data_IF_869615752329
#
_entry.id   IF_869615752329
#
_cell.length_a   1.000
_cell.length_b   1.000
_cell.length_c   1.000
_cell.angle_alpha   90.00
_cell.angle_beta   90.00
_cell.angle_gamma   90.00
#
_symmetry.space_group_name_H-M   'P 1'
#
loop_
_entity.id
_entity.type
_entity.pdbx_description
1 polymer ?
#
# COMPACT_ATOMS: atom_id res chain seq x y z
N UNK A 1 2.06 16.27 -13.83
CA UNK A 1 1.61 16.47 -12.56
C UNK A 1 0.78 14.78 -11.93
N UNK A 2 1.28 14.99 -10.48
CA UNK A 2 0.50 13.51 -9.67
C UNK A 2 -0.06 13.98 -8.69
N UNK A 3 -1.22 13.23 -8.75
CA UNK A 3 -2.07 13.48 -7.31
C UNK A 3 -3.24 11.69 -7.60
N UNK A 4 -4.26 11.95 -6.89
CA UNK A 4 -5.13 11.21 -6.79
C UNK A 4 -6.12 10.74 -8.04
N UNK A 5 -6.29 9.71 -8.47
CA UNK A 5 -6.93 9.66 -9.60
C UNK A 5 -8.22 9.67 -9.67
N UNK A 6 -8.73 10.19 -10.15
CA UNK A 6 -10.30 10.56 -9.78
C UNK A 6 -11.34 9.89 -11.55
N UNK A 7 -12.13 9.19 -11.23
CA UNK A 7 -12.92 8.70 -12.25
C UNK A 7 -14.22 9.55 -11.94
N UNK A 8 -14.65 10.55 -13.53
CA UNK A 8 -16.03 10.63 -13.69
C UNK A 8 -17.18 10.13 -14.48
N UNK A 9 -18.18 9.66 -14.15
CA UNK A 9 -19.04 9.31 -15.45
C UNK A 9 -20.40 8.81 -14.50
N UNK A 10 -21.09 8.70 -15.84
CA UNK A 10 -22.37 8.27 -15.14
C UNK A 10 -22.86 6.82 -14.71
N UNK A 11 -21.38 5.88 -14.86
CA UNK A 11 -21.63 4.29 -14.29
C UNK A 11 -20.62 4.33 -12.97
N UNK A 12 -20.61 5.63 -12.27
CA UNK A 12 -19.91 5.57 -11.22
C UNK A 12 -20.61 5.06 -10.05
N UNK A 13 -20.52 4.17 -9.43
CA UNK A 13 -21.22 3.46 -7.91
C UNK A 13 -22.05 4.73 -7.00
N UNK A 14 -23.05 4.38 -7.00
CA UNK A 14 -23.79 5.32 -5.71
C UNK A 14 -22.94 5.84 -4.46
N UNK A 15 -22.68 4.78 -4.27
CA UNK A 15 -21.60 4.53 -2.39
C UNK A 15 -21.25 3.00 -2.25
N UNK A 16 -20.88 2.79 -1.10
CA UNK A 16 -20.57 1.55 -0.60
C UNK A 16 -21.70 0.98 0.39
N UNK A 17 -21.93 0.17 0.29
CA UNK A 17 -22.93 -0.87 1.80
C UNK A 17 -22.23 -1.24 2.58
N UNK A 18 -22.32 -1.44 4.01
CA UNK A 18 -21.58 -2.42 4.68
C UNK A 18 -22.39 -2.76 5.37
N UNK A 19 -23.64 -2.76 4.87
CA UNK A 19 -24.94 -3.31 5.84
C UNK A 19 -26.25 -2.46 5.08
N UNK A 20 -27.54 -3.85 5.41
CA UNK A 20 -28.53 -3.51 4.17
C UNK A 20 -29.23 -1.92 4.74
N UNK A 21 -29.15 -1.26 5.60
CA UNK A 21 -29.18 0.17 5.92
C UNK A 21 -28.64 0.90 5.16
N UNK A 22 -27.50 0.68 4.87
CA UNK A 22 -26.86 1.37 3.84
C UNK A 22 -27.42 1.65 2.06
N UNK A 23 -28.26 0.37 2.36
CA UNK A 23 -28.56 0.68 0.75
C UNK A 23 -30.02 1.78 0.58
N UNK A 24 -30.42 2.41 1.37
CA UNK A 24 -30.85 3.29 1.94
C UNK A 24 -30.46 4.54 1.64
N UNK A 25 -29.30 4.76 1.17
CA UNK A 25 -28.01 6.25 1.30
C UNK A 25 -28.80 6.25 -0.09
N UNK A 26 -28.33 7.39 -0.44
CA UNK A 26 -28.79 8.54 -1.75
C UNK A 26 -27.12 8.24 -2.91
N UNK A 27 -27.04 9.04 -3.62
CA UNK A 27 -26.24 9.38 -4.32
C UNK A 27 -24.95 9.42 -3.39
N UNK A 28 -24.19 9.15 -2.82
CA UNK A 28 -22.25 9.87 -1.93
C UNK A 28 -21.23 9.99 -3.07
N UNK A 29 -21.73 9.44 -4.23
CA UNK A 29 -20.26 9.94 -4.93
C UNK A 29 -20.66 10.96 -5.80
N UNK A 30 -21.67 11.29 -6.37
CA UNK A 30 -22.00 12.16 -7.16
C UNK A 30 -21.47 12.19 -8.71
N UNK A 31 -21.81 10.65 -8.94
CA UNK A 31 -21.07 10.48 -10.41
C UNK A 31 -19.30 10.81 -10.22
N UNK A 32 -18.51 11.30 -9.39
CA UNK A 32 -17.21 10.77 -9.03
C UNK A 32 -16.89 9.72 -8.37
N UNK A 33 -15.63 8.86 -9.00
CA UNK A 33 -15.18 7.92 -7.80
C UNK A 33 -13.54 8.72 -8.00
N UNK A 34 -13.29 8.70 -6.56
CA UNK A 34 -11.78 8.52 -5.84
C UNK A 34 -11.04 7.11 -5.37
N UNK A 35 -10.26 7.33 -6.57
CA UNK A 35 -10.24 5.55 -7.24
C UNK A 35 -9.07 4.65 -5.55
N UNK A 36 -8.41 5.88 -5.06
CA UNK A 36 -7.28 5.71 -3.70
C UNK A 36 -6.10 5.29 -4.53
N UNK A 37 -6.26 5.34 -5.55
CA UNK A 37 -4.34 5.39 -6.51
C UNK A 37 -4.07 6.55 -6.88
N UNK A 38 -2.83 6.74 -6.57
CA UNK A 38 -2.40 8.09 -7.21
C UNK A 38 -1.67 7.71 -8.20
N UNK A 39 -1.77 8.73 -8.75
CA UNK A 39 -1.40 8.31 -10.66
C UNK A 39 -0.34 9.55 -11.02
N UNK A 40 0.18 9.92 -12.31
CA UNK A 40 1.49 10.85 -12.90
C UNK A 40 0.75 10.50 -13.85
N UNK A 41 0.36 12.00 -14.19
CA UNK A 41 0.42 12.34 -15.68
C UNK A 41 1.50 12.65 -16.62
N UNK A 42 1.73 12.29 -17.63
CA UNK A 42 2.65 12.63 -18.69
C UNK A 42 2.32 13.53 -19.85
N UNK A 43 3.56 13.90 -20.06
CA UNK A 43 3.11 15.10 -21.63
C UNK A 43 2.05 14.81 -22.60
N UNK A 44 1.90 13.49 -22.64
CA UNK A 44 1.13 13.12 -23.60
C UNK A 44 -0.03 12.80 -22.95
N UNK A 45 -0.33 12.91 -21.72
CA UNK A 45 -1.45 12.40 -21.42
C UNK A 45 -1.73 11.34 -20.88
N UNK A 46 -0.83 10.34 -21.13
CA UNK A 46 -1.08 9.07 -20.15
C UNK A 46 -0.97 8.87 -19.03
N UNK A 47 -1.48 8.15 -17.75
CA UNK A 47 -1.79 8.16 -16.89
C UNK A 47 -0.77 6.86 -16.13
N UNK A 48 0.17 6.95 -15.38
CA UNK A 48 0.54 5.81 -14.80
C UNK A 48 0.30 5.67 -13.47
N UNK A 49 -0.12 4.40 -12.61
CA UNK A 49 -0.48 4.16 -11.62
C UNK A 49 0.77 4.29 -10.41
N UNK A 50 1.41 5.48 -9.61
CA UNK A 50 2.65 4.95 -8.56
C UNK A 50 2.74 4.51 -7.19
N UNK A 51 0.95 4.14 -6.75
CA UNK A 51 0.76 3.24 -5.54
C UNK A 51 -0.45 3.60 -5.56
N UNK A 52 -0.64 3.25 -4.39
CA UNK A 52 -2.21 3.61 -3.40
C UNK A 52 -2.08 4.67 -2.16
N UNK A 53 -3.16 5.91 -2.18
CA UNK A 53 -3.22 6.66 -1.23
C UNK A 53 -2.87 6.06 -0.13
N UNK A 54 -3.54 5.06 0.63
CA UNK A 54 -3.31 4.57 1.99
C UNK A 54 -1.99 4.32 2.14
N UNK A 55 -1.16 3.86 1.36
CA UNK A 55 0.06 2.87 1.06
C UNK A 55 1.55 3.95 0.85
N UNK A 56 1.16 4.93 2.42
CA UNK A 56 2.28 5.52 2.06
C UNK A 56 2.66 6.01 3.48
N UNK A 57 3.61 6.17 4.08
CA UNK A 57 3.87 6.71 5.60
C UNK A 57 5.04 8.08 5.08
N UNK A 58 5.24 8.05 6.35
CA UNK A 58 5.72 9.06 6.23
C UNK A 58 7.04 9.06 7.55
N UNK A 59 8.32 9.23 6.96
CA UNK A 59 9.45 8.89 7.59
C UNK A 59 10.62 9.93 7.66
N UNK A 60 10.58 10.38 8.96
CA UNK A 60 11.19 11.69 8.71
C UNK A 60 10.80 12.40 8.08
N UNK A 61 9.72 12.88 7.68
CA UNK A 61 9.38 14.05 7.12
C UNK A 61 9.14 13.42 5.65
N UNK A 62 9.70 12.36 4.90
CA UNK A 62 9.86 12.07 3.61
C UNK A 62 8.52 10.77 3.40
N UNK A 63 7.58 10.89 2.16
CA UNK A 63 6.76 10.40 1.82
C UNK A 63 7.44 9.14 1.05
N UNK A 64 7.46 8.04 1.80
CA UNK A 64 7.49 6.73 1.48
C UNK A 64 6.50 5.49 0.94
N UNK A 65 6.11 4.86 -0.37
CA UNK A 65 5.62 4.08 -0.52
C UNK A 65 5.80 2.57 -0.34
N UNK A 66 4.84 2.15 0.25
CA UNK A 66 5.10 0.94 0.89
C UNK A 66 4.99 -0.21 -0.24
N UNK A 67 4.31 -0.25 -1.40
CA UNK A 67 3.71 -0.78 -2.52
C UNK A 67 5.91 -0.79 -3.68
N UNK A 68 6.63 0.31 -3.65
CA UNK A 68 7.87 0.49 -4.22
C UNK A 68 8.59 -0.60 -2.95
N UNK A 69 8.56 -0.41 -1.45
CA UNK A 69 9.34 -1.05 -0.64
C UNK A 69 9.41 -2.62 -1.19
N UNK A 70 7.84 -2.76 -1.07
CA UNK A 70 7.72 -4.51 -1.56
C UNK A 70 8.12 -4.96 -2.83
N UNK A 71 8.25 -4.11 -3.81
CA UNK A 71 8.59 -4.61 -5.19
C UNK A 71 10.29 -4.46 -5.02
N UNK A 72 10.86 -3.38 -4.16
CA UNK A 72 12.19 -3.27 -3.87
C UNK A 72 12.60 -5.06 -2.85
N UNK A 73 11.81 -5.45 -2.18
CA UNK A 73 11.91 -6.67 -1.56
C UNK A 73 12.09 -7.96 -2.40
N UNK A 74 10.49 -8.15 -3.33
CA UNK A 74 10.65 -9.17 -4.04
C UNK A 74 11.64 -9.26 -5.51
N UNK A 75 12.36 -7.99 -5.67
CA UNK A 75 13.31 -8.53 -6.44
C UNK A 75 14.41 -9.23 -5.71
N UNK A 76 14.26 -9.18 -4.32
CA UNK A 76 15.18 -10.41 -3.68
C UNK A 76 14.48 -11.74 -3.93
N UNK A 77 13.65 -12.04 -4.43
CA UNK A 77 12.89 -13.51 -4.36
C UNK A 77 12.64 -13.49 -3.00
N UNK A 78 11.70 -12.43 -2.14
CA UNK A 78 11.69 -12.49 -0.89
C UNK A 78 10.62 -12.50 -1.05
N UNK A 79 9.40 -13.32 -0.68
CA UNK A 79 7.87 -12.89 0.21
C UNK A 79 7.47 -11.87 0.99
N UNK A 80 7.41 -10.76 0.74
CA UNK A 80 6.78 -9.66 1.63
C UNK A 80 5.37 -9.30 1.69
N UNK A 81 5.41 -8.42 2.89
CA UNK A 81 4.30 -7.43 2.87
C UNK A 81 4.62 -6.01 3.99
N UNK A 82 4.57 -4.87 3.55
CA UNK A 82 4.86 -3.65 4.60
C UNK A 82 3.27 -3.28 4.81
N UNK A 83 3.54 -2.58 6.39
CA UNK A 83 2.53 -2.12 6.70
C UNK A 83 3.65 -0.92 7.58
N UNK A 84 2.77 -0.19 8.39
CA UNK A 84 3.33 0.79 9.39
C UNK A 84 2.79 2.00 10.23
N UNK A 85 3.07 2.85 10.77
CA UNK A 85 2.50 4.35 11.05
C UNK A 85 3.75 5.44 10.60
N UNK A 86 3.61 6.45 10.65
CA UNK A 86 4.62 7.92 10.57
C UNK A 86 5.97 7.41 11.30
N UNK A 87 6.98 7.72 10.62
CA UNK A 87 8.18 7.08 11.05
C UNK A 87 8.66 5.68 11.78
N UNK A 88 7.71 4.39 11.37
CA UNK A 88 8.02 3.61 11.51
C UNK A 88 7.24 2.72 10.71
N UNK A 89 8.25 2.06 10.11
CA UNK A 89 7.67 0.79 8.58
C UNK A 89 7.72 -0.59 9.52
N UNK A 90 7.05 -1.87 9.16
CA UNK A 90 6.82 -2.65 9.93
C UNK A 90 7.18 -3.44 7.76
N UNK A 91 8.13 -4.58 7.91
CA UNK A 91 8.39 -5.47 6.98
C UNK A 91 7.63 -6.94 7.19
N UNK A 92 7.14 -7.73 7.48
CA UNK A 92 6.67 -9.13 7.06
C UNK A 92 7.20 -10.18 6.33
N UNK A 93 8.03 -11.14 5.94
CA UNK A 93 8.66 -11.88 5.26
C UNK A 93 8.33 -13.21 6.10
N UNK A 94 8.19 -14.28 4.84
CA UNK A 94 8.45 -15.88 5.09
C UNK A 94 9.45 -16.13 5.64
N UNK A 95 10.89 -15.95 4.87
CA UNK A 95 11.90 -16.38 5.41
C UNK A 95 12.80 -15.76 6.15
N UNK A 96 12.95 -16.34 7.33
CA UNK A 96 13.75 -16.15 8.64
C UNK A 96 15.17 -15.16 8.22
N UNK A 97 15.56 -16.24 7.50
CA UNK A 97 17.07 -15.98 7.46
C UNK A 97 17.44 -14.93 6.49
N UNK A 98 16.56 -14.37 5.71
CA UNK A 98 16.47 -13.07 4.88
C UNK A 98 16.61 -11.74 5.48
N UNK A 99 16.14 -11.91 6.82
CA UNK A 99 16.25 -10.58 7.85
C UNK A 99 16.87 -8.91 7.65
N UNK A 100 18.59 -10.19 7.74
CA UNK A 100 19.68 -9.40 7.70
C UNK A 100 19.55 -7.96 6.48
N UNK A 101 19.41 -9.60 5.58
CA UNK A 101 19.23 -8.84 3.95
C UNK A 101 18.62 -7.91 3.81
N UNK A 102 17.26 -8.28 3.72
CA UNK A 102 16.23 -7.41 3.50
C UNK A 102 16.32 -5.79 4.02
N UNK A 103 16.77 -5.81 5.68
CA UNK A 103 17.28 -4.52 6.24
C UNK A 103 17.92 -3.69 5.43
N UNK A 104 19.72 -4.24 5.94
CA UNK A 104 20.64 -3.79 4.95
C UNK A 104 20.15 -3.28 3.54
N UNK A 105 19.44 -4.15 2.71
CA UNK A 105 19.01 -3.55 0.92
C UNK A 105 18.01 -2.37 1.03
N UNK A 106 16.60 -2.76 1.90
CA UNK A 106 15.86 -1.75 1.75
C UNK A 106 16.78 -0.04 2.92
N UNK A 107 17.76 -0.71 3.64
CA UNK A 107 18.23 1.02 4.07
C UNK A 107 18.77 1.20 2.94
N UNK A 108 20.02 0.79 2.33
CA UNK A 108 21.17 0.75 1.72
C UNK A 108 20.11 1.80 0.58
N UNK A 109 19.23 1.26 -0.48
CA UNK A 109 18.38 1.47 -1.69
C UNK A 109 17.47 2.46 -1.19
N UNK A 110 16.58 3.20 -0.04
CA UNK A 110 15.86 4.18 0.35
C UNK A 110 16.29 5.29 1.05
N UNK A 111 17.69 5.17 1.85
CA UNK A 111 18.40 5.99 2.95
C UNK A 111 17.78 5.63 4.16
N UNK A 112 16.69 4.90 4.46
CA UNK A 112 15.83 5.00 6.14
C UNK A 112 16.56 4.63 6.68
N UNK A 113 16.83 5.21 7.89
CA UNK A 113 17.80 4.41 8.96
C UNK A 113 17.14 2.82 9.34
N UNK A 114 17.89 2.31 9.65
CA UNK A 114 17.24 0.91 10.19
C UNK A 114 16.96 0.75 11.05
N UNK A 115 16.80 1.80 12.12
CA UNK A 115 16.37 2.21 13.30
C UNK A 115 14.54 2.57 12.98
N UNK A 116 14.11 2.68 11.83
CA UNK A 116 12.52 2.81 11.53
C UNK A 116 11.93 1.94 10.94
N UNK A 117 13.04 0.83 10.73
CA UNK A 117 12.87 -0.55 10.13
C UNK A 117 12.33 -1.27 10.82
N UNK A 118 11.53 -2.24 10.94
CA UNK A 118 11.06 -3.21 11.72
C UNK A 118 10.89 -4.61 11.23
N UNK A 119 11.39 -5.95 10.67
CA UNK A 119 11.41 -6.53 10.17
C UNK A 119 11.01 -7.67 11.38
N UNK A 120 10.04 -8.84 10.40
CA UNK A 120 8.58 -9.60 11.54
C UNK A 120 8.71 -10.98 10.52
N UNK A 121 9.07 -11.86 11.00
CA UNK A 121 8.89 -13.02 10.31
C UNK A 121 7.36 -14.12 10.50
N UNK A 122 6.52 -14.14 9.71
CA UNK A 122 5.38 -15.24 9.69
C UNK A 122 5.34 -16.31 9.33
N UNK A 123 5.12 -17.89 9.74
CA UNK A 123 4.96 -18.78 8.78
C UNK A 123 4.25 -18.52 7.27
N UNK A 124 3.24 -17.36 7.25
CA UNK A 124 2.71 -17.25 6.02
C UNK A 124 2.06 -16.04 6.39
N UNK A 125 2.17 -15.50 4.97
CA UNK A 125 1.45 -14.32 4.67
C UNK A 125 0.38 -14.09 4.99
N UNK A 126 -0.85 -13.61 5.77
CA UNK A 126 -2.09 -13.41 5.60
C UNK A 126 -2.52 -13.12 3.92
N UNK A 127 -4.01 -13.75 3.12
CA UNK A 127 -4.43 -13.49 2.18
C UNK A 127 -6.14 -14.10 2.69
N UNK A 128 -6.67 -13.06 1.64
CA UNK A 128 -7.59 -13.46 1.66
C UNK A 128 -7.96 -14.64 0.47
N UNK A 129 -9.59 -15.19 0.29
CA UNK A 129 -10.08 -16.25 -0.97
C UNK A 129 -9.59 -15.85 -1.78
N UNK A 130 -9.31 -14.52 -2.51
CA UNK A 130 -8.32 -14.43 -4.15
C UNK A 130 -6.93 -14.13 -3.80
N UNK A 131 -6.23 -14.53 -3.00
CA UNK A 131 -4.97 -14.95 -3.07
C UNK A 131 -4.10 -13.45 -2.71
N UNK A 132 -5.08 -12.00 -2.46
CA UNK A 132 -4.53 -10.99 -1.91
C UNK A 132 -3.99 -11.47 -0.37
N UNK A 133 -2.85 -10.04 -0.48
CA UNK A 133 -2.67 -9.77 1.46
C UNK A 133 -3.59 -9.16 1.88
N UNK A 134 -4.14 -9.51 3.19
CA UNK A 134 -4.82 -8.71 4.16
C UNK A 134 -3.77 -8.11 4.97
N UNK A 135 -3.53 -7.09 4.38
CA UNK A 135 -2.65 -6.08 5.18
C UNK A 135 -2.95 -5.78 6.29
N UNK A 136 -5.02 -5.70 6.75
CA UNK A 136 -5.49 -5.54 8.34
C UNK A 136 -5.26 -6.12 9.34
N UNK A 137 -4.49 -7.59 8.58
CA UNK A 137 -4.31 -8.65 9.47
C UNK A 137 -2.76 -8.81 10.19
N UNK A 138 -2.27 -7.61 9.62
CA UNK A 138 -1.08 -7.71 9.66
C UNK A 138 -0.92 -7.14 11.10
N UNK A 139 0.12 -7.23 12.03
CA UNK A 139 0.54 -6.54 13.25
C UNK A 139 -0.78 -6.36 14.46
N UNK A 140 -2.12 -7.29 14.00
CA UNK A 140 -2.58 -7.77 15.20
C UNK A 140 -2.35 -8.92 16.03
N UNK A 141 -1.61 -8.44 17.16
CA UNK A 141 -0.75 -9.03 18.36
C UNK A 141 -0.52 -8.10 19.43
#
# INVERSE_FOLDING_TARGET
KTGELAYKGENVTLGYAQSCLDLGKGDENKGILLTGDIAKRDKDGFYYIVGRKKRFLKILGNRVSLDEIEELIKALDVECACTGTDDIMKIYITQPDEKKRVLSYVAECTGINKNKLIIQTLDKLPRNDSGKVQYSSLGVN
#
